data_IF_762695555489
#
_entry.id   IF_762695555489
#
_cell.length_a   1.000
_cell.length_b   1.000
_cell.length_c   1.000
_cell.angle_alpha   90.00
_cell.angle_beta   90.00
_cell.angle_gamma   90.00
#
_symmetry.space_group_name_H-M   'P 1'
#
loop_
_entity.id
_entity.type
_entity.pdbx_description
1 polymer ?
#
# COMPACT_ATOMS: atom_id res chain seq x y z
N UNK A 1 -30.19 11.01 10.31
CA UNK A 1 -29.38 10.91 9.40
C UNK A 1 -29.86 11.30 7.63
N UNK A 2 -28.94 12.03 6.69
CA UNK A 2 -29.46 12.18 5.74
C UNK A 2 -29.66 10.64 4.53
N UNK A 3 -30.10 11.16 3.27
CA UNK A 3 -29.72 9.91 2.37
C UNK A 3 -28.38 9.79 2.43
N UNK A 4 -27.82 10.83 1.92
CA UNK A 4 -26.24 10.89 1.56
C UNK A 4 -25.56 10.28 2.56
N UNK A 5 -25.53 10.65 4.19
CA UNK A 5 -25.21 9.64 5.39
C UNK A 5 -25.72 8.30 5.54
N UNK A 6 -26.61 7.89 4.88
CA UNK A 6 -27.43 6.93 5.12
C UNK A 6 -26.74 5.41 3.73
N UNK A 7 -26.50 6.18 2.38
CA UNK A 7 -26.26 5.63 2.21
C UNK A 7 -24.69 5.61 2.01
N UNK A 8 -23.64 6.29 2.81
CA UNK A 8 -22.85 6.39 3.57
C UNK A 8 -22.55 4.82 4.47
N UNK A 9 -23.20 4.76 5.48
CA UNK A 9 -23.62 4.34 6.97
C UNK A 9 -24.58 3.11 6.94
N UNK A 10 -24.97 2.86 5.31
CA UNK A 10 -26.09 1.87 5.45
C UNK A 10 -25.65 0.06 5.95
N UNK A 11 -24.40 0.00 5.66
CA UNK A 11 -23.13 -1.09 5.47
C UNK A 11 -22.97 -1.64 7.04
N UNK A 12 -23.05 -0.49 8.10
CA UNK A 12 -22.44 -0.44 9.62
C UNK A 12 -23.62 -0.90 10.34
N UNK A 13 -24.95 -0.07 9.91
CA UNK A 13 -26.02 -0.07 11.06
C UNK A 13 -27.31 0.01 10.57
N UNK A 14 -28.51 -0.63 11.16
CA UNK A 14 -29.62 -0.84 11.36
C UNK A 14 -30.17 0.46 11.00
N UNK A 15 -31.09 1.07 9.99
CA UNK A 15 -31.57 2.56 9.77
C UNK A 15 -32.91 2.27 9.52
N UNK A 16 -33.96 3.25 10.28
CA UNK A 16 -35.36 3.04 9.39
C UNK A 16 -35.37 4.34 9.07
N UNK A 17 -36.58 4.26 7.55
CA UNK A 17 -36.71 5.71 7.06
C UNK A 17 -37.86 6.33 8.23
N UNK A 18 -37.29 7.54 8.43
CA UNK A 18 -38.21 8.61 9.35
C UNK A 18 -38.49 9.69 8.29
N UNK A 19 -38.98 9.48 7.37
CA UNK A 19 -39.77 10.72 6.23
C UNK A 19 -39.31 11.60 5.79
N UNK A 20 -39.79 12.68 5.81
CA UNK A 20 -39.42 14.23 4.67
C UNK A 20 -38.97 15.31 5.95
N UNK A 21 -38.24 16.12 6.46
CA UNK A 21 -37.61 17.04 7.13
C UNK A 21 -37.69 18.31 6.19
N UNK A 22 -38.40 19.61 6.25
CA UNK A 22 -38.16 20.62 5.55
C UNK A 22 -36.98 20.95 6.17
N UNK A 23 -35.76 21.56 5.33
CA UNK A 23 -34.71 22.26 5.59
C UNK A 23 -34.20 23.88 5.27
N UNK A 24 -34.12 24.54 5.80
CA UNK A 24 -34.21 25.98 5.25
C UNK A 24 -33.32 26.07 4.57
N UNK A 25 -33.58 26.45 2.74
CA UNK A 25 -32.75 27.16 1.82
C UNK A 25 -32.47 25.55 1.15
N UNK A 26 -32.81 23.98 1.21
CA UNK A 26 -32.38 23.18 0.78
C UNK A 26 -33.75 22.35 0.49
N UNK A 27 -34.96 22.55 0.77
CA UNK A 27 -36.11 21.60 0.18
C UNK A 27 -35.96 20.81 1.76
N UNK A 28 -36.66 19.47 1.05
CA UNK A 28 -37.62 18.72 1.60
C UNK A 28 -36.47 17.74 1.41
N UNK A 29 -35.60 17.21 2.93
CA UNK A 29 -34.55 15.79 2.63
C UNK A 29 -35.46 14.99 3.10
N UNK A 30 -35.52 13.98 3.19
CA UNK A 30 -35.37 12.18 3.45
C UNK A 30 -35.03 12.26 4.53
N UNK A 31 -35.04 11.62 5.54
CA UNK A 31 -34.04 11.26 6.36
C UNK A 31 -34.22 9.98 7.56
N UNK A 32 -33.43 9.28 7.81
CA UNK A 32 -33.42 8.18 8.73
C UNK A 32 -32.68 7.98 9.78
N UNK A 33 -33.18 7.56 10.80
CA UNK A 33 -33.04 7.31 12.25
C UNK A 33 -31.87 5.73 12.25
N UNK A 34 -30.78 6.14 12.40
CA UNK A 34 -29.51 4.87 13.10
C UNK A 34 -30.16 4.47 14.32
N UNK A 35 -30.35 2.76 14.03
CA UNK A 35 -30.71 2.33 15.06
C UNK A 35 -30.39 1.28 16.00
N UNK A 36 -28.23 1.01 15.49
CA UNK A 36 -27.61 0.79 16.49
C UNK A 36 -27.04 -0.72 15.14
N UNK A 37 -26.10 -0.82 15.43
CA UNK A 37 -25.23 -1.44 14.35
C UNK A 37 -25.69 -3.01 13.91
N UNK A 38 -25.24 -3.42 13.19
CA UNK A 38 -25.97 -4.53 12.36
C UNK A 38 -25.25 -5.62 13.77
N UNK A 39 -26.12 -6.73 13.53
CA UNK A 39 -25.35 -7.80 14.69
C UNK A 39 -24.38 -8.10 14.34
N UNK A 40 -24.02 -8.36 13.10
CA UNK A 40 -22.54 -8.50 12.46
C UNK A 40 -21.62 -8.38 13.39
N UNK A 41 -21.91 -6.57 13.64
CA UNK A 41 -20.57 -6.16 14.00
C UNK A 41 -20.90 -5.20 14.92
N UNK A 42 -21.58 -6.14 16.00
CA UNK A 42 -21.60 -5.60 17.21
C UNK A 42 -21.19 -6.94 18.41
N UNK A 43 -20.65 -6.35 19.33
CA UNK A 43 -20.13 -7.54 20.70
C UNK A 43 -21.54 -7.77 21.09
N UNK A 44 -22.60 -7.50 21.06
CA UNK A 44 -23.93 -7.85 21.02
C UNK A 44 -24.41 -7.62 20.13
N UNK A 45 -24.82 -9.10 19.78
CA UNK A 45 -25.55 -8.78 18.66
C UNK A 45 -26.81 -8.64 18.87
N UNK A 46 -27.48 -8.97 20.19
CA UNK A 46 -29.08 -8.05 19.64
C UNK A 46 -29.21 -6.95 20.46
N UNK A 47 -27.98 -6.15 21.38
CA UNK A 47 -28.57 -5.26 21.89
C UNK A 47 -27.85 -4.06 20.57
N UNK A 48 -26.80 -4.45 20.22
CA UNK A 48 -25.86 -3.41 18.87
C UNK A 48 -25.29 -1.83 19.35
N UNK A 49 -24.89 -1.78 20.67
CA UNK A 49 -24.11 -0.92 21.19
C UNK A 49 -22.51 -0.35 20.76
N UNK A 50 -21.75 -1.84 21.18
CA UNK A 50 -20.60 -1.28 20.74
C UNK A 50 -20.14 -2.58 19.91
N UNK A 51 -18.91 -1.69 19.12
CA UNK A 51 -18.26 -2.25 17.74
C UNK A 51 -17.73 -3.58 18.27
N UNK A 52 -17.67 -4.61 17.58
CA UNK A 52 -16.69 -5.66 17.32
C UNK A 52 -15.64 -5.68 16.04
N UNK A 53 -14.81 -6.63 16.49
CA UNK A 53 -13.47 -6.23 15.87
C UNK A 53 -13.59 -5.98 13.84
N UNK A 54 -14.62 -7.00 13.51
CA UNK A 54 -15.27 -6.96 12.22
C UNK A 54 -15.00 -5.50 11.85
N UNK A 55 -16.04 -5.14 12.76
CA UNK A 55 -16.31 -3.51 12.52
C UNK A 55 -15.31 -2.38 12.36
N UNK A 56 -14.43 -2.60 13.49
CA UNK A 56 -13.35 -1.97 13.88
C UNK A 56 -12.01 -2.08 12.11
N UNK A 57 -11.87 -3.53 11.69
CA UNK A 57 -11.10 -3.54 10.42
C UNK A 57 -12.10 -2.58 9.50
N UNK A 58 -13.09 -2.53 8.92
CA UNK A 58 -13.98 -2.36 8.21
C UNK A 58 -13.90 -0.83 8.14
N UNK A 59 -14.41 -0.36 9.59
CA UNK A 59 -13.90 0.96 9.55
C UNK A 59 -12.46 1.71 8.90
N UNK A 60 -11.53 1.01 9.50
CA UNK A 60 -10.47 1.39 9.40
C UNK A 60 -9.55 1.17 7.84
N UNK A 61 -10.16 -0.04 7.18
CA UNK A 61 -10.23 0.44 5.58
C UNK A 61 -10.87 1.26 5.21
N UNK A 62 -11.69 1.71 5.45
CA UNK A 62 -12.55 3.01 4.98
C UNK A 62 -11.85 3.95 4.97
N UNK A 63 -11.64 4.27 6.44
CA UNK A 63 -9.76 5.32 7.14
C UNK A 63 -9.06 5.03 6.12
N UNK A 64 -8.61 4.06 5.51
CA UNK A 64 -7.15 3.93 5.02
C UNK A 64 -7.21 5.48 3.71
N UNK A 65 -8.30 5.72 2.72
CA UNK A 65 -8.12 6.45 1.78
C UNK A 65 -7.76 7.95 2.91
N UNK A 66 -7.92 8.15 3.86
CA UNK A 66 -7.84 9.46 4.78
C UNK A 66 -6.25 9.53 4.95
N UNK A 67 -5.97 8.29 5.35
CA UNK A 67 -4.74 7.62 5.99
C UNK A 67 -3.63 8.09 4.59
N UNK A 68 -4.19 7.85 3.11
CA UNK A 68 -3.75 7.43 1.95
C UNK A 68 -3.22 9.03 1.27
N UNK A 69 -4.21 9.54 1.41
CA UNK A 69 -4.35 10.85 1.17
C UNK A 69 -3.19 11.72 2.28
N UNK A 70 -3.43 11.98 3.58
CA UNK A 70 -2.09 12.33 4.31
C UNK A 70 -0.67 11.87 4.01
N UNK A 71 -0.72 10.90 3.77
CA UNK A 71 0.71 10.58 3.72
C UNK A 71 1.47 10.66 2.51
N UNK A 72 0.34 10.45 1.11
CA UNK A 72 0.49 10.82 -0.49
C UNK A 72 1.45 12.36 -0.52
N UNK A 73 0.22 13.51 0.13
CA UNK A 73 0.76 15.05 0.32
C UNK A 73 1.56 15.08 1.15
N UNK A 74 1.90 14.05 2.14
CA UNK A 74 3.21 14.65 2.81
C UNK A 74 4.54 14.23 1.74
N UNK A 75 4.05 13.14 1.16
CA UNK A 75 5.34 12.11 0.08
C UNK A 75 5.71 13.31 -1.14
N UNK A 76 4.22 13.98 -1.89
CA UNK A 76 4.69 14.76 -2.89
C UNK A 76 5.18 16.11 -2.05
N UNK A 77 5.21 16.62 -0.99
CA UNK A 77 5.94 18.19 -0.72
C UNK A 77 6.93 18.03 -0.32
N UNK A 78 7.76 17.07 0.31
CA UNK A 78 8.59 16.42 1.27
C UNK A 78 9.97 15.85 0.46
N UNK A 79 9.65 14.53 0.22
CA UNK A 79 10.76 14.21 -0.60
C UNK A 79 11.57 14.79 -1.53
N UNK A 80 12.95 14.53 -1.74
CA UNK A 80 13.82 15.29 -2.19
C UNK A 80 13.40 14.97 -4.08
N UNK A 81 13.54 16.01 -4.64
CA UNK A 81 12.86 16.14 -6.38
C UNK A 81 13.99 15.12 -6.77
N UNK A 82 14.96 14.68 -6.50
CA UNK A 82 16.45 14.08 -6.85
C UNK A 82 15.85 11.87 -7.22
N UNK A 83 14.53 12.42 -6.00
CA UNK A 83 14.03 10.84 -6.34
C UNK A 83 13.17 10.26 -7.41
N UNK A 84 13.49 10.32 -8.83
CA UNK A 84 12.90 9.84 -10.10
C UNK A 84 11.81 8.41 -9.56
N UNK A 85 12.33 7.62 -8.84
CA UNK A 85 11.79 6.22 -8.63
C UNK A 85 10.84 6.46 -7.82
N UNK A 86 11.53 6.68 -6.37
CA UNK A 86 11.52 6.32 -4.93
C UNK A 86 9.95 7.46 -4.60
N UNK A 87 9.09 7.76 -5.55
CA UNK A 87 8.52 9.04 -5.19
C UNK A 87 6.99 8.62 -4.84
N UNK A 88 6.06 9.12 -4.57
CA UNK A 88 4.58 9.11 -4.73
C UNK A 88 3.32 8.16 -5.49
N UNK A 89 4.21 8.11 -6.69
CA UNK A 89 3.55 7.24 -7.49
C UNK A 89 4.12 5.63 -7.32
N UNK A 90 4.97 6.10 -7.39
CA UNK A 90 5.67 4.35 -6.78
C UNK A 90 4.70 3.80 -5.49
N UNK A 91 4.66 4.60 -4.17
CA UNK A 91 3.81 4.22 -3.32
C UNK A 91 2.61 3.90 -3.26
N UNK A 92 1.97 4.21 -4.28
CA UNK A 92 0.16 3.98 -4.71
C UNK A 92 0.45 2.97 -5.72
N UNK A 93 1.46 2.78 -6.47
CA UNK A 93 1.61 1.42 -7.14
C UNK A 93 1.62 0.39 -6.53
N UNK A 94 2.46 0.21 -5.65
CA UNK A 94 3.00 -0.75 -4.65
C UNK A 94 1.71 -1.06 -3.08
N UNK A 95 1.04 0.00 -3.09
CA UNK A 95 -0.45 0.03 -2.49
C UNK A 95 -1.10 -1.26 -2.97
N UNK A 96 -1.22 -0.92 -4.29
CA UNK A 96 -2.40 -1.72 -5.35
C UNK A 96 -2.00 -2.93 -5.95
N UNK A 97 -0.42 -2.82 -5.57
CA UNK A 97 -0.11 -4.55 -6.30
C UNK A 97 -0.14 -4.98 -5.07
N UNK A 98 0.32 -4.86 -3.23
CA UNK A 98 0.12 -5.54 -2.33
C UNK A 98 -1.17 -6.10 -2.44
N UNK A 99 -2.35 -5.18 -2.25
CA UNK A 99 -3.89 -5.49 -2.03
C UNK A 99 -3.90 -6.69 -3.15
N UNK A 100 -3.84 -6.29 -4.40
CA UNK A 100 -3.94 -7.65 -5.56
C UNK A 100 -3.20 -9.05 -5.31
N UNK A 101 -2.02 -8.73 -4.89
CA UNK A 101 -1.59 -9.97 -4.49
C UNK A 101 -1.72 -10.56 -3.14
N UNK A 102 -1.93 -9.65 -2.51
CA UNK A 102 -2.71 -10.47 -0.99
C UNK A 102 -4.41 -10.65 -0.99
N UNK A 103 -5.09 -10.14 -2.04
CA UNK A 103 -5.74 -10.77 -2.34
C UNK A 103 -6.02 -11.97 -2.68
N UNK A 104 -5.47 -12.03 -4.02
CA UNK A 104 -4.79 -13.29 -4.77
C UNK A 104 -4.27 -14.98 -3.81
N UNK A 105 -3.55 -14.29 -2.80
CA UNK A 105 -3.36 -15.29 -2.01
C UNK A 105 -4.10 -15.70 -0.79
N UNK A 106 -5.45 -15.11 -0.64
CA UNK A 106 -6.83 -15.47 0.21
C UNK A 106 -6.45 -14.55 1.14
N UNK A 107 -5.77 -13.33 1.46
CA UNK A 107 -5.45 -12.84 2.69
C UNK A 107 -7.00 -12.07 3.35
N UNK A 108 -7.41 -11.73 4.49
CA UNK A 108 -8.83 -11.19 5.12
C UNK A 108 -8.85 -9.95 5.29
N UNK A 109 -9.62 -9.44 5.71
CA UNK A 109 -9.54 -7.90 5.71
C UNK A 109 -8.65 -7.11 6.64
N UNK A 110 -8.16 -7.93 7.68
CA UNK A 110 -7.20 -7.40 8.57
C UNK A 110 -6.05 -7.47 7.97
N UNK A 111 -5.47 -8.62 6.95
CA UNK A 111 -3.93 -8.63 6.94
C UNK A 111 -4.06 -7.79 5.66
N UNK A 112 -5.32 -7.81 5.21
CA UNK A 112 -5.24 -6.47 4.00
C UNK A 112 -4.66 -4.96 4.16
N UNK A 113 -5.62 -4.92 5.55
CA UNK A 113 -5.34 -3.54 6.22
C UNK A 113 -3.80 -3.45 6.44
N UNK A 114 -2.97 -4.33 7.44
CA UNK A 114 -2.01 -4.35 8.01
C UNK A 114 -0.95 -3.91 6.61
N UNK A 115 -1.37 -4.95 5.80
CA UNK A 115 -0.69 -4.53 4.09
C UNK A 115 -0.51 -3.67 3.19
N UNK A 116 -1.36 -3.09 3.30
CA UNK A 116 -1.71 -1.49 2.50
C UNK A 116 -1.32 -0.60 3.07
N UNK A 117 -1.12 -0.73 4.81
CA UNK A 117 -0.61 0.40 5.46
C UNK A 117 1.08 0.23 5.52
N UNK A 118 1.00 -0.70 5.62
CA UNK A 118 2.90 -0.99 5.17
C UNK A 118 3.48 -0.75 3.88
N UNK A 119 2.66 -0.75 2.80
CA UNK A 119 2.55 -0.04 1.74
C UNK A 119 2.91 1.31 1.51
N UNK A 120 1.73 2.03 2.27
CA UNK A 120 1.53 2.80 1.85
C UNK A 120 2.95 4.09 2.71
N UNK A 121 3.84 3.36 3.82
CA UNK A 121 4.85 4.20 4.59
C UNK A 121 6.17 3.40 3.93
N UNK A 122 6.04 2.49 3.33
CA UNK A 122 7.60 1.41 3.41
C UNK A 122 8.27 2.61 2.73
N UNK A 123 8.60 3.09 1.85
CA UNK A 123 9.73 4.60 1.34
C UNK A 123 9.71 5.29 1.78
N UNK A 124 8.28 5.65 2.98
CA UNK A 124 8.15 7.20 3.85
C UNK A 124 9.70 8.03 4.31
N UNK A 125 10.49 7.17 4.89
CA UNK A 125 11.21 7.51 5.78
C UNK A 125 12.97 7.76 4.19
N UNK A 126 12.20 7.93 3.23
CA UNK A 126 12.84 8.42 2.32
C UNK A 126 13.24 10.26 2.28
N UNK A 127 11.83 10.56 2.57
CA UNK A 127 11.74 12.15 3.25
C UNK A 127 13.33 12.27 4.29
N UNK A 128 13.80 11.40 5.38
CA UNK A 128 15.02 11.10 6.38
C UNK A 128 16.05 11.37 5.70
N UNK A 129 16.30 9.78 4.64
CA UNK A 129 17.50 9.53 4.36
C UNK A 129 17.42 8.53 3.28
N UNK A 130 18.26 8.74 2.77
CA UNK A 130 18.17 7.35 1.40
C UNK A 130 18.59 6.14 2.16
N UNK A 131 19.49 6.26 3.02
CA UNK A 131 20.68 5.02 3.77
C UNK A 131 19.41 4.44 4.75
N UNK A 132 18.84 3.24 5.12
CA UNK A 132 18.15 3.03 6.08
C UNK A 132 16.78 3.35 5.80
N UNK A 133 16.34 4.19 4.97
CA UNK A 133 14.80 4.38 4.52
C UNK A 133 13.88 3.75 5.56
N UNK A 134 13.92 2.00 5.59
CA UNK A 134 13.25 1.36 5.95
C UNK A 134 12.67 1.80 6.91
N UNK A 135 14.24 1.33 7.99
CA UNK A 135 13.91 1.90 9.44
C UNK A 135 13.32 3.31 9.38
N UNK A 136 13.42 3.98 9.35
CA UNK A 136 13.10 5.83 9.14
C UNK A 136 11.77 5.63 8.81
N UNK A 137 11.56 5.11 8.14
CA UNK A 137 9.82 4.82 7.61
C UNK A 137 9.13 3.98 9.02
N UNK A 138 9.37 2.91 9.40
CA UNK A 138 9.13 2.21 10.09
C UNK A 138 8.76 3.32 11.88
N UNK A 139 10.10 4.47 12.12
CA UNK A 139 10.01 5.01 12.99
C UNK A 139 8.45 6.70 12.60
N UNK A 140 8.74 6.81 11.35
CA UNK A 140 7.49 7.37 10.62
C UNK A 140 5.37 6.42 11.12
N UNK A 141 5.54 5.63 10.97
CA UNK A 141 4.70 4.57 10.98
C UNK A 141 4.44 4.70 12.62
N UNK A 142 5.22 4.58 13.53
CA UNK A 142 5.25 4.67 15.10
C UNK A 142 4.60 6.17 15.70
N UNK A 143 5.10 7.23 14.36
CA UNK A 143 4.33 8.21 15.31
C UNK A 143 3.15 8.50 14.79
N UNK A 144 2.58 7.90 13.61
CA UNK A 144 1.19 8.34 12.75
C UNK A 144 0.10 7.41 13.13
N UNK A 145 0.41 6.39 12.78
CA UNK A 145 -0.65 5.21 12.99
C UNK A 145 -1.12 5.00 14.63
N UNK A 146 -1.16 5.65 15.97
CA UNK A 146 -1.81 5.91 16.97
C UNK A 146 -2.98 6.63 16.29
N UNK A 147 -2.81 7.71 15.85
CA UNK A 147 -3.74 9.08 15.36
C UNK A 147 -5.05 8.58 14.63
N UNK A 148 -4.87 7.12 13.71
CA UNK A 148 -5.53 6.39 13.07
C UNK A 148 -6.26 5.18 14.09
N UNK A 149 -5.92 5.08 15.52
CA UNK A 149 -6.37 4.16 16.12
C UNK A 149 -5.66 2.41 16.41
N UNK A 150 -4.45 2.37 15.05
CA UNK A 150 -3.79 1.16 15.58
C UNK A 150 -3.28 1.50 16.81
N UNK A 151 -3.24 -0.31 17.33
CA UNK A 151 -2.37 -0.97 18.24
C UNK A 151 -1.42 -0.86 17.84
N UNK A 152 -0.36 -1.10 19.47
CA UNK A 152 0.85 -1.22 19.51
C UNK A 152 1.23 -2.89 18.46
N UNK A 153 0.57 -3.59 18.73
CA UNK A 153 0.92 -5.23 18.06
C UNK A 153 0.57 -4.84 16.52
N UNK A 154 -0.28 -4.06 16.07
CA UNK A 154 -0.63 -3.77 15.00
C UNK A 154 0.54 -3.09 14.09
N UNK A 155 0.81 -1.68 14.95
CA UNK A 155 1.77 -1.14 14.17
C UNK A 155 3.53 -2.08 14.62
N UNK A 156 3.49 -2.85 15.21
CA UNK A 156 4.64 -3.66 15.10
C UNK A 156 4.66 -4.75 14.29
N UNK A 157 3.73 -5.43 13.58
CA UNK A 157 3.38 -5.95 12.34
C UNK A 157 3.64 -5.03 11.39
N UNK A 158 3.05 -4.28 11.07
CA UNK A 158 3.48 -3.38 9.79
C UNK A 158 4.68 -2.38 9.84
N UNK A 159 5.55 -2.52 11.12
CA UNK A 159 6.68 -1.98 10.97
C UNK A 159 7.78 -3.45 10.74
N UNK A 160 7.27 -4.56 10.78
CA UNK A 160 8.07 -5.53 10.53
C UNK A 160 7.60 -6.24 8.82
N UNK A 161 6.35 -5.62 8.41
CA UNK A 161 6.15 -6.06 6.73
C UNK A 161 6.97 -4.51 5.91
N UNK A 162 7.08 -3.57 6.63
CA UNK A 162 7.98 -2.32 6.18
C UNK A 162 9.28 -2.96 6.08
N UNK A 163 10.20 -3.15 7.43
CA UNK A 163 11.64 -3.44 6.81
C UNK A 163 12.11 -5.16 6.28
N UNK A 164 11.09 -5.93 5.91
CA UNK A 164 10.88 -7.12 5.15
C UNK A 164 11.87 -6.68 3.17
N UNK A 165 11.10 -5.10 3.18
CA UNK A 165 11.48 -4.75 1.55
C UNK A 165 13.10 -4.39 1.48
N UNK A 166 13.73 -3.90 2.51
CA UNK A 166 15.19 -4.19 2.67
C UNK A 166 15.89 -5.24 1.96
N UNK A 167 16.88 -4.69 0.98
CA UNK A 167 17.37 -5.75 0.07
C UNK A 167 18.89 -5.86 0.66
N UNK A 168 19.33 -7.38 0.45
CA UNK A 168 18.36 -8.47 -0.35
C UNK A 168 17.18 -9.03 0.45
N UNK A 169 16.39 -9.16 -0.01
CA UNK A 169 14.55 -9.48 0.72
C UNK A 169 14.96 -11.23 1.28
N UNK A 170 14.18 -11.34 2.56
CA UNK A 170 14.37 -12.20 3.14
C UNK A 170 13.10 -12.30 4.13
N UNK A 171 11.92 -12.41 3.54
CA UNK A 171 10.81 -12.52 3.86
C UNK A 171 10.32 -13.75 4.89
N UNK A 172 9.91 -13.98 5.98
CA UNK A 172 9.55 -14.52 6.59
C UNK A 172 8.15 -15.42 7.20
N UNK A 173 7.01 -14.76 6.31
CA UNK A 173 6.06 -14.75 6.37
C UNK A 173 5.09 -14.64 5.19
N UNK A 174 3.96 -14.60 5.04
CA UNK A 174 3.26 -14.27 4.07
C UNK A 174 3.21 -12.97 3.49
N UNK A 175 2.58 -12.09 4.84
CA UNK A 175 2.64 -10.31 4.24
C UNK A 175 3.86 -10.24 4.36
N UNK A 176 5.20 -10.56 4.43
CA UNK A 176 6.10 -9.90 4.21
C UNK A 176 6.60 -10.43 2.79
N UNK A 177 6.34 -11.54 2.14
CA UNK A 177 6.51 -11.97 1.03
C UNK A 177 5.44 -11.20 -0.04
N UNK A 178 4.67 -10.83 0.56
CA UNK A 178 3.33 -9.79 -0.68
C UNK A 178 3.93 -8.46 -0.69
N UNK A 179 4.10 -7.81 0.29
CA UNK A 179 5.05 -6.65 -0.07
C UNK A 179 6.46 -6.97 -0.60
N UNK A 180 7.23 -7.48 -0.71
CA UNK A 180 8.29 -7.78 -1.03
C UNK A 180 8.12 -8.26 -2.94
N UNK A 181 7.16 -8.84 -2.78
CA UNK A 181 6.65 -9.08 -4.43
C UNK A 181 6.47 -7.48 -5.15
N UNK A 182 5.19 -7.05 -4.21
CA UNK A 182 4.68 -5.72 -4.71
C UNK A 182 5.81 -4.97 -4.83
N UNK A 183 6.81 -4.34 -4.01
CA UNK A 183 7.87 -3.63 -4.07
C UNK A 183 8.21 -4.31 -5.54
N UNK A 184 8.70 -5.08 -6.44
CA UNK A 184 9.65 -5.00 -6.84
C UNK A 184 8.51 -6.17 -8.16
N UNK A 185 7.45 -5.82 -7.93
CA UNK A 185 6.50 -5.90 -9.03
C UNK A 185 6.64 -5.50 -10.62
N UNK A 186 6.98 -4.06 -10.76
CA UNK A 186 7.62 -3.57 -12.03
C UNK A 186 8.25 -4.55 -12.94
N UNK A 187 9.50 -5.23 -12.20
CA UNK A 187 10.68 -6.49 -13.15
C UNK A 187 9.91 -6.90 -13.89
N UNK A 188 8.35 -8.09 -14.09
CA UNK A 188 7.86 -8.30 -15.02
C UNK A 188 6.72 -7.79 -15.79
N UNK A 189 6.90 -6.54 -15.37
CA UNK A 189 5.84 -5.49 -16.55
C UNK A 189 6.41 -4.71 -18.05
N UNK A 190 5.21 -4.30 -18.51
CA UNK A 190 5.62 -3.89 -19.67
C UNK A 190 6.00 -2.61 -19.47
N UNK A 191 6.09 -1.93 -18.37
CA UNK A 191 6.91 -0.07 -18.63
C UNK A 191 7.97 -0.85 -17.75
N UNK A 192 8.84 -2.14 -17.53
CA UNK A 192 10.01 -2.13 -16.64
C UNK A 192 10.74 -1.29 -17.01
N UNK A 193 11.24 -0.86 -18.98
CA UNK A 193 12.28 -0.02 -19.16
C UNK A 193 12.43 1.12 -18.37
N UNK A 194 11.04 2.02 -18.81
CA UNK A 194 11.17 2.94 -18.53
C UNK A 194 10.80 3.35 -16.72
N UNK A 195 10.65 2.39 -15.98
CA UNK A 195 10.95 2.51 -14.40
C UNK A 195 11.80 2.38 -13.84
N UNK A 196 13.05 1.38 -14.41
CA UNK A 196 14.30 1.29 -14.53
C UNK A 196 14.81 2.48 -14.87
N UNK A 197 14.60 2.85 -16.06
CA UNK A 197 15.21 4.31 -16.08
C UNK A 197 15.18 5.70 -15.09
N UNK A 198 14.04 5.49 -14.45
CA UNK A 198 13.92 6.86 -13.56
C UNK A 198 14.66 6.05 -12.57
N UNK A 199 14.55 5.12 -12.20
CA UNK A 199 15.21 4.46 -10.99
C UNK A 199 17.26 4.46 -11.29
N UNK A 200 17.31 4.73 -12.39
CA UNK A 200 18.83 4.73 -12.91
C UNK A 200 19.28 6.18 -12.60
N UNK A 201 18.50 6.83 -13.30
CA UNK A 201 18.35 8.88 -13.00
C UNK A 201 18.85 9.53 -11.47
N UNK A 202 17.65 8.86 -10.60
CA UNK A 202 18.00 8.75 -9.01
C UNK A 202 19.12 8.28 -8.34
N UNK A 203 19.43 6.96 -9.10
CA UNK A 203 20.63 6.89 -8.13
C UNK A 203 22.15 7.97 -9.08
N UNK A 204 21.84 7.76 -9.89
CA UNK A 204 22.54 9.41 -10.61
C UNK A 204 22.53 10.60 -9.91
N UNK A 205 21.60 10.74 -9.47
CA UNK A 205 21.21 12.23 -8.86
C UNK A 205 21.57 11.87 -7.34
N UNK A 206 21.75 10.66 -6.72
CA UNK A 206 22.31 10.60 -5.70
C UNK A 206 24.10 10.33 -5.69
N UNK A 207 24.70 10.27 -6.82
CA UNK A 207 25.86 10.28 -6.86
C UNK A 207 26.58 9.17 -7.25
N UNK A 208 25.81 7.95 -7.02
CA UNK A 208 26.10 6.17 -7.60
C UNK A 208 26.54 6.62 -9.32
N UNK A 209 27.19 7.43 -10.03
CA UNK A 209 27.66 7.70 -11.27
C UNK A 209 27.91 6.20 -11.57
N UNK A 210 27.21 5.53 -12.62
CA UNK A 210 27.05 4.01 -13.36
C UNK A 210 27.16 4.24 -14.54
N UNK A 211 27.64 3.86 -15.63
CA UNK A 211 27.20 4.01 -17.02
C UNK A 211 26.01 3.18 -17.60
N UNK A 212 25.53 3.39 -18.44
CA UNK A 212 24.11 2.71 -18.87
C UNK A 212 24.26 1.60 -19.37
N UNK A 213 25.79 1.29 -19.63
CA UNK A 213 26.00 -0.19 -19.91
C UNK A 213 26.03 -1.49 -18.56
N UNK A 214 26.67 -0.91 -17.97
CA UNK A 214 27.33 -1.27 -16.54
C UNK A 214 25.77 -1.55 -15.96
N UNK A 215 24.94 -0.13 -15.67
CA UNK A 215 23.35 -0.57 -14.94
C UNK A 215 22.79 -1.83 -15.54
N UNK A 216 22.91 -1.94 -17.28
CA UNK A 216 22.07 -3.20 -18.07
C UNK A 216 22.69 -4.42 -17.42
N UNK A 217 24.37 -4.08 -17.53
CA UNK A 217 24.51 -5.67 -16.66
C UNK A 217 23.78 -6.02 -15.53
N UNK A 218 24.14 -4.98 -14.66
CA UNK A 218 23.75 -5.41 -12.90
C UNK A 218 21.84 -5.26 -13.07
N UNK A 219 21.09 -4.91 -13.91
CA UNK A 219 20.05 -5.15 -14.20
C UNK A 219 19.55 -6.76 -14.64
N UNK A 220 20.11 -7.08 -15.57
CA UNK A 220 20.29 -8.51 -16.24
C UNK A 220 20.60 -9.17 -15.14
N UNK A 221 21.62 -8.86 -14.06
CA UNK A 221 22.19 -9.63 -12.84
C UNK A 221 21.07 -9.80 -12.00
N UNK A 222 20.57 -8.66 -11.53
CA UNK A 222 19.35 -8.68 -10.32
C UNK A 222 18.00 -9.38 -10.76
N UNK A 223 17.58 -9.62 -11.66
CA UNK A 223 16.21 -10.10 -12.48
C UNK A 223 16.80 -11.41 -12.47
N UNK A 224 17.65 -12.06 -12.82
CA UNK A 224 17.74 -13.14 -13.22
C UNK A 224 18.37 -14.18 -11.88
N UNK A 225 18.58 -13.30 -11.03
CA UNK A 225 18.86 -13.86 -9.54
C UNK A 225 17.50 -13.95 -8.62
N UNK A 226 16.80 -12.47 -8.98
CA UNK A 226 15.59 -12.18 -8.33
C UNK A 226 14.31 -13.34 -8.72
N UNK A 227 13.62 -13.86 -7.55
CA UNK A 227 12.51 -14.71 -7.30
C UNK A 227 11.05 -14.00 -7.02
N UNK A 228 9.85 -14.03 -7.52
CA UNK A 228 8.36 -13.93 -6.62
C UNK A 228 8.46 -15.17 -5.59
N UNK A 229 8.20 -14.38 -4.20
CA UNK A 229 7.74 -15.57 -3.30
C UNK A 229 6.47 -15.29 -3.35
N UNK A 230 5.12 -15.18 -3.87
CA UNK A 230 3.88 -15.48 -3.94
C UNK A 230 3.57 -16.39 -5.10
N UNK A 231 2.54 -17.07 -5.26
CA UNK A 231 1.89 -18.19 -6.17
C UNK A 231 1.11 -17.02 -7.24
N UNK A 232 0.58 -15.84 -6.72
CA UNK A 232 0.04 -15.36 -7.44
C UNK A 232 1.41 -14.19 -8.20
N UNK A 233 2.25 -13.45 -7.68
CA UNK A 233 3.17 -12.50 -8.27
C UNK A 233 3.71 -13.34 -9.30
N UNK A 234 4.14 -14.82 -9.34
CA UNK A 234 4.99 -15.76 -10.28
C UNK A 234 4.41 -15.98 -11.02
N UNK A 235 2.45 -16.00 -10.87
CA UNK A 235 1.76 -16.24 -11.98
C UNK A 235 1.83 -15.15 -12.84
N UNK A 236 1.81 -13.78 -12.38
CA UNK A 236 1.63 -12.32 -13.35
C UNK A 236 3.13 -11.71 -13.67
N UNK A 237 4.02 -12.50 -13.62
CA UNK A 237 4.99 -11.54 -13.59
C UNK A 237 6.39 -12.82 -14.01
N UNK A 238 6.58 -14.10 -13.75
CA UNK A 238 7.69 -14.83 -13.95
C UNK A 238 7.68 -14.87 -15.38
N UNK A 239 7.00 -15.04 -16.02
CA UNK A 239 7.29 -15.28 -17.65
C UNK A 239 7.91 -14.12 -18.36
N UNK A 240 7.43 -13.00 -17.93
CA UNK A 240 7.18 -11.49 -18.53
C UNK A 240 8.80 -11.36 -17.88
N UNK A 241 8.53 -11.23 -16.64
CA UNK A 241 10.69 -10.70 -16.35
C UNK A 241 11.63 -11.88 -17.40
N UNK A 242 11.54 -12.69 -17.23
CA UNK A 242 12.17 -13.58 -18.22
C UNK A 242 12.27 -12.50 -19.54
N UNK A 243 11.57 -12.12 -20.54
CA UNK A 243 11.21 -11.21 -21.35
C UNK A 243 11.99 -9.93 -21.61
N UNK A 244 11.58 -9.57 -19.76
CA UNK A 244 12.83 -8.49 -19.75
C UNK A 244 13.97 -8.38 -20.00
N UNK A 245 14.74 -9.98 -19.55
CA UNK A 245 16.04 -10.02 -19.33
C UNK A 245 16.56 -10.11 -20.58
N UNK A 246 16.02 -11.00 -21.24
CA UNK A 246 16.29 -10.93 -23.03
C UNK A 246 16.33 -9.78 -23.89
N UNK A 247 15.26 -8.75 -23.17
CA UNK A 247 15.25 -7.38 -23.48
C UNK A 247 16.50 -6.45 -23.36
N UNK A 248 16.97 -6.67 -22.10
CA UNK A 248 18.05 -5.80 -21.39
C UNK A 248 19.41 -6.27 -22.30
N UNK A 249 19.86 -8.02 -22.59
CA UNK A 249 20.76 -8.23 -23.01
C UNK A 249 20.71 -7.21 -24.02
N UNK A 250 20.00 -7.41 -25.30
CA UNK A 250 19.97 -7.08 -26.75
C UNK A 250 20.55 -5.42 -26.37
N UNK A 251 20.51 -4.89 -25.12
CA UNK A 251 20.82 -3.26 -24.91
C UNK A 251 21.75 -2.91 -24.61
N UNK A 252 22.54 -4.28 -23.71
CA UNK A 252 24.03 -4.63 -23.58
C UNK A 252 24.93 -4.85 -25.06
N UNK A 253 25.93 -3.53 -25.03
CA UNK A 253 27.38 -3.41 -25.77
C UNK A 253 28.23 -4.58 -25.52
N UNK A 254 28.91 -5.24 -26.10
CA UNK A 254 29.94 -6.28 -25.36
C UNK A 254 31.22 -5.49 -25.50
N UNK A 255 32.18 -5.58 -24.76
CA UNK A 255 33.60 -4.50 -24.64
C UNK A 255 34.60 -5.02 -25.52
#
# INVERSE_FOLDING_TARGET
VSVYTYELVREYFVTDYNGVTPVKYHGDLEMYYVRRLRPALSVNKKVGEFPNDIFKIKYALRQFTDQQEFVLDKLERELPKTLHYHNYKHTIDVVNQAELIGLGEGLDDSDILLLKTAALLHDSGHIIGYDNHEFYSTQFAREILPKWHYTEEQIDKICTIIMATKLPPNPHNLLEKVICDADLDYLGREDFIPVSNCLYEELRAIGKDIDINTWNKNQVKFLSTHQYFTNTAQRLREEAKESQIERLKRLIVDD
#
